data_IF_174428595889
#
_entry.id   IF_174428595889
#
_cell.length_a   1.000
_cell.length_b   1.000
_cell.length_c   1.000
_cell.angle_alpha   90.00
_cell.angle_beta   90.00
_cell.angle_gamma   90.00
#
_symmetry.space_group_name_H-M   'P 1'
#
loop_
_entity.id
_entity.type
_entity.pdbx_description
1 polymer ?
#
# COMPACT_ATOMS: atom_id res chain seq x y z
N UNK A 1 -3.27 -19.56 24.25
CA UNK A 1 -4.69 -18.99 25.63
C UNK A 1 -4.85 -17.58 24.20
N UNK A 2 -6.44 -17.98 24.59
CA UNK A 2 -7.40 -16.88 23.97
C UNK A 2 -7.53 -15.54 24.68
N UNK A 3 -6.89 -14.21 24.52
CA UNK A 3 -6.86 -13.64 25.46
C UNK A 3 -7.09 -11.86 24.85
N UNK A 4 -7.28 -11.91 23.69
CA UNK A 4 -7.54 -10.86 23.06
C UNK A 4 -8.95 -10.28 22.09
N UNK A 5 -9.47 -9.72 23.33
CA UNK A 5 -10.53 -9.02 22.36
C UNK A 5 -10.75 -8.53 20.45
N UNK A 6 -9.79 -8.23 20.56
CA UNK A 6 -9.26 -7.64 18.73
C UNK A 6 -7.90 -7.98 19.17
N UNK A 7 -7.36 -8.29 17.50
CA UNK A 7 -6.22 -8.40 16.92
C UNK A 7 -5.94 -7.52 15.85
N UNK A 8 -5.14 -6.79 16.04
CA UNK A 8 -4.99 -5.74 14.69
C UNK A 8 -3.21 -5.83 13.98
N UNK A 9 -3.72 -5.94 12.85
CA UNK A 9 -2.02 -5.68 12.15
C UNK A 9 -2.60 -4.04 10.95
N UNK A 10 -1.54 -3.40 11.44
CA UNK A 10 -1.87 -2.11 10.62
C UNK A 10 -0.19 -1.81 9.60
N UNK A 11 -0.32 -1.47 8.30
CA UNK A 11 0.28 -1.89 7.06
C UNK A 11 1.74 -2.59 6.87
N UNK A 12 1.61 -3.59 8.11
CA UNK A 12 2.57 -4.71 7.93
C UNK A 12 2.00 -6.15 7.39
N UNK A 13 0.78 -6.89 7.48
CA UNK A 13 0.69 -7.98 6.86
C UNK A 13 1.03 -8.26 5.24
N UNK A 14 1.10 -7.26 4.23
CA UNK A 14 1.87 -7.21 2.94
C UNK A 14 3.68 -7.81 3.03
N UNK A 15 4.09 -7.48 3.90
CA UNK A 15 5.66 -7.75 3.79
C UNK A 15 5.69 -9.44 4.75
N UNK A 16 4.45 -9.74 5.22
CA UNK A 16 4.96 -11.12 5.97
C UNK A 16 5.27 -12.61 5.02
N UNK A 17 6.45 -12.75 5.09
CA UNK A 17 6.57 -13.96 4.16
C UNK A 17 5.27 -15.06 3.72
N UNK A 18 4.86 -15.74 5.07
CA UNK A 18 3.47 -15.90 5.06
C UNK A 18 2.27 -15.76 5.70
N UNK A 19 1.89 -15.16 5.04
CA UNK A 19 0.57 -14.35 5.25
C UNK A 19 -0.31 -15.27 6.16
N UNK A 20 -0.79 -16.09 5.80
CA UNK A 20 -1.40 -16.83 6.33
C UNK A 20 -1.48 -17.92 7.93
N UNK A 21 0.20 -17.82 7.91
CA UNK A 21 0.50 -18.39 9.25
C UNK A 21 0.38 -16.91 10.09
N UNK A 22 0.28 -15.85 9.94
CA UNK A 22 0.22 -14.69 10.65
C UNK A 22 -1.30 -14.56 10.79
N UNK A 23 -1.97 -14.72 10.11
CA UNK A 23 -3.62 -14.55 10.44
C UNK A 23 -4.36 -15.84 11.62
N UNK A 24 -3.98 -16.37 10.83
CA UNK A 24 -4.04 -18.02 11.71
C UNK A 24 -3.56 -17.98 13.26
N UNK A 25 -2.11 -17.42 13.65
CA UNK A 25 -1.76 -16.82 14.80
C UNK A 25 -2.55 -15.63 15.66
N UNK A 26 -2.91 -14.99 14.70
CA UNK A 26 -4.11 -13.48 15.18
C UNK A 26 -5.48 -14.14 15.41
N UNK A 27 -5.55 -14.88 14.74
CA UNK A 27 -7.22 -15.97 14.95
C UNK A 27 -6.85 -16.48 16.02
N UNK A 28 -5.64 -17.64 16.73
CA UNK A 28 -5.79 -18.31 17.41
C UNK A 28 -5.25 -17.73 18.67
N UNK A 29 -5.25 -16.28 19.08
CA UNK A 29 -4.77 -15.36 20.19
C UNK A 29 -6.02 -14.70 20.85
N UNK A 30 -7.14 -14.47 19.43
CA UNK A 30 -7.73 -13.97 19.51
C UNK A 30 -9.01 -14.83 20.64
N UNK A 31 -10.13 -14.45 21.21
CA UNK A 31 -11.24 -15.41 22.03
C UNK A 31 -12.04 -15.62 20.82
N UNK A 32 -12.84 -16.51 21.27
CA UNK A 32 -14.23 -17.07 20.44
C UNK A 32 -15.02 -15.51 20.39
N UNK A 33 -15.68 -15.31 19.14
CA UNK A 33 -16.37 -13.68 18.62
C UNK A 33 -14.86 -12.67 18.56
N UNK A 34 -14.24 -12.82 19.39
CA UNK A 34 -12.94 -11.89 18.77
C UNK A 34 -12.70 -11.11 17.59
N UNK A 35 -12.46 -10.30 17.34
CA UNK A 35 -12.05 -9.61 16.27
C UNK A 35 -11.18 -10.00 15.48
N UNK A 36 -10.62 -10.06 14.39
CA UNK A 36 -8.98 -10.16 13.47
C UNK A 36 -9.35 -9.27 12.33
N UNK A 37 -8.55 -8.15 12.51
CA UNK A 37 -8.55 -7.18 11.49
C UNK A 37 -6.73 -6.67 10.81
N UNK A 38 -6.75 -6.31 9.84
CA UNK A 38 -5.69 -6.32 9.05
C UNK A 38 -6.00 -5.08 8.11
N UNK A 39 -5.12 -3.65 8.12
CA UNK A 39 -5.35 -3.02 6.52
C UNK A 39 -3.97 -2.86 5.77
N UNK A 40 -3.94 -2.52 4.68
CA UNK A 40 -2.71 -2.54 3.53
C UNK A 40 -2.89 -1.39 3.15
N UNK A 41 -2.07 -0.91 2.42
CA UNK A 41 -1.95 0.20 1.53
C UNK A 41 -2.49 -0.60 -0.06
N UNK A 42 -3.56 0.49 -0.78
CA UNK A 42 -3.76 0.46 -2.31
C UNK A 42 -2.68 0.19 -2.97
N UNK A 43 -1.35 -0.47 -3.59
CA UNK A 43 -0.46 0.40 -4.07
C UNK A 43 -0.76 -0.09 -5.49
N UNK A 44 -1.50 -0.87 -6.09
CA UNK A 44 -2.00 -1.21 -7.16
C UNK A 44 -3.06 -0.25 -7.96
N UNK A 45 -4.03 1.03 -6.90
CA UNK A 45 -4.65 1.47 -7.42
C UNK A 45 -4.99 2.64 -6.68
N UNK A 46 -4.67 2.91 -5.20
CA UNK A 46 -5.47 3.76 -4.47
C UNK A 46 -4.52 5.07 -3.44
N UNK A 47 -2.71 4.31 -3.74
CA UNK A 47 -1.62 5.55 -3.44
C UNK A 47 -1.49 6.06 -4.56
N UNK A 48 -2.27 7.22 -4.40
CA UNK A 48 -2.00 8.07 -5.81
C UNK A 48 -0.44 8.67 -6.02
N UNK A 49 0.26 9.17 -4.70
CA UNK A 49 1.62 9.24 -4.40
C UNK A 49 2.88 8.52 -5.27
N UNK A 50 2.75 6.73 -5.06
CA UNK A 50 3.35 5.72 -5.75
C UNK A 50 2.39 5.62 -6.84
N UNK A 51 1.15 5.37 -7.82
CA UNK A 51 1.00 5.28 -8.34
C UNK A 51 1.27 6.32 -9.88
N UNK A 52 1.44 7.79 -9.31
CA UNK A 52 2.17 8.50 -10.30
C UNK A 52 3.67 8.68 -10.65
N UNK A 53 4.41 7.84 -9.26
CA UNK A 53 5.83 7.51 -9.18
C UNK A 53 5.89 6.50 -10.53
N UNK A 54 5.32 5.49 -10.33
CA UNK A 54 5.40 3.76 -11.05
C UNK A 54 4.77 4.45 -12.46
N UNK A 55 3.70 4.82 -12.75
CA UNK A 55 3.56 5.23 -14.11
C UNK A 55 3.97 6.24 -15.22
N UNK A 56 5.21 6.91 -14.21
CA UNK A 56 5.56 7.36 -15.14
C UNK A 56 7.12 6.66 -15.33
N UNK A 57 7.60 5.78 -14.23
CA UNK A 57 8.82 5.22 -13.99
C UNK A 57 8.70 4.27 -15.45
N UNK A 58 7.62 3.52 -15.43
CA UNK A 58 7.09 1.91 -15.99
C UNK A 58 7.29 2.92 -17.92
N UNK A 59 6.65 4.14 -17.92
CA UNK A 59 6.48 4.24 -19.00
C UNK A 59 8.09 4.99 -19.69
N UNK A 60 8.70 5.50 -19.12
CA UNK A 60 10.20 5.65 -19.25
C UNK A 60 10.93 4.74 -19.71
N UNK A 61 11.02 3.39 -18.44
CA UNK A 61 11.85 2.44 -18.65
C UNK A 61 10.87 1.22 -18.06
N UNK A 62 9.99 -0.34 -19.19
CA UNK A 62 9.53 -0.90 -18.72
C UNK A 62 9.82 -2.09 -17.75
N UNK A 63 11.53 -2.14 -17.60
CA UNK A 63 11.87 -3.01 -16.63
C UNK A 63 11.89 -2.38 -15.11
N UNK A 64 11.63 -1.07 -14.81
CA UNK A 64 10.62 -0.46 -13.74
C UNK A 64 9.56 -1.25 -13.20
N UNK A 65 8.80 -2.03 -13.65
CA UNK A 65 7.62 -2.64 -13.14
C UNK A 65 7.72 -3.58 -12.67
N UNK A 66 8.91 -4.38 -12.78
CA UNK A 66 9.52 -5.21 -11.62
C UNK A 66 9.73 -5.04 -9.99
N UNK A 67 9.98 -3.62 -10.13
CA UNK A 67 9.85 -3.18 -8.68
C UNK A 67 8.71 -2.67 -8.05
N UNK A 68 7.72 -2.24 -9.06
CA UNK A 68 6.24 -1.55 -8.99
C UNK A 68 5.61 -2.52 -7.70
N UNK A 69 5.53 -1.95 -6.32
CA UNK A 69 4.75 -2.47 -5.32
C UNK A 69 3.23 -2.86 -5.77
N UNK A 70 3.01 -2.65 -6.59
CA UNK A 70 1.01 -2.55 -7.18
C UNK A 70 1.22 -4.00 -7.88
N UNK A 71 2.60 -4.10 -8.57
CA UNK A 71 2.70 -5.76 -8.70
C UNK A 71 3.00 -6.84 -7.95
N UNK A 72 3.92 -6.52 -6.99
CA UNK A 72 4.63 -6.67 -5.81
C UNK A 72 3.72 -7.35 -4.96
N UNK A 73 3.02 -6.65 -4.30
CA UNK A 73 2.09 -6.99 -3.02
C UNK A 73 0.44 -7.10 -3.98
N UNK A 74 0.31 -8.52 -4.45
CA UNK A 74 -0.56 -9.03 -5.16
C UNK A 74 -1.49 -9.24 -3.41
N UNK A 75 -1.30 -9.62 -2.59
CA UNK A 75 -2.68 -9.08 -1.60
C UNK A 75 -2.97 -7.75 -0.92
N UNK A 76 -2.38 -7.07 -1.76
CA UNK A 76 -3.33 -5.62 -1.44
C UNK A 76 -4.34 -5.23 -1.85
N UNK A 77 -5.57 -6.01 -1.93
CA UNK A 77 -6.52 -6.02 -2.32
C UNK A 77 -7.70 -6.77 -1.93
N UNK A 78 -8.96 -5.97 -2.16
CA UNK A 78 -10.13 -6.43 -1.40
C UNK A 78 -10.38 -7.79 -1.25
N UNK A 79 -10.50 -8.44 -2.73
CA UNK A 79 -10.64 -9.70 -2.81
C UNK A 79 -9.62 -10.88 -2.27
N UNK A 80 -8.68 -10.38 -2.05
CA UNK A 80 -7.33 -11.32 -1.80
C UNK A 80 -7.20 -11.55 -0.04
N UNK A 81 -7.34 -10.08 0.11
CA UNK A 81 -7.72 -10.23 1.20
C UNK A 81 -8.54 -10.91 2.25
N UNK A 82 -10.00 -10.75 1.51
CA UNK A 82 -10.89 -11.56 2.33
C UNK A 82 -10.57 -12.95 2.04
N UNK A 83 -10.50 -13.82 0.73
CA UNK A 83 -10.02 -14.79 0.68
C UNK A 83 -8.87 -15.62 1.67
N UNK A 84 -8.03 -14.60 2.10
CA UNK A 84 -7.16 -14.91 3.20
C UNK A 84 -7.84 -15.01 4.38
N UNK A 85 -8.68 -14.16 4.97
CA UNK A 85 -9.28 -14.12 6.16
C UNK A 85 -10.27 -15.64 5.98
N UNK A 86 -11.03 -15.63 4.93
CA UNK A 86 -12.00 -16.91 5.15
C UNK A 86 -11.41 -18.18 5.04
N UNK A 87 -10.02 -18.23 4.67
CA UNK A 87 -9.08 -19.69 3.99
C UNK A 87 -8.29 -19.89 5.93
N UNK A 88 -8.74 -18.93 6.78
CA UNK A 88 -7.54 -19.26 7.83
C UNK A 88 -8.84 -19.19 8.92
N UNK A 89 -10.43 -19.40 8.97
CA UNK A 89 -11.21 -19.43 9.61
C UNK A 89 -11.97 -18.52 9.97
N UNK A 90 -12.08 -17.25 9.77
CA UNK A 90 -12.77 -16.60 10.20
C UNK A 90 -13.99 -15.90 9.29
N UNK A 91 -14.99 -16.03 10.07
CA UNK A 91 -16.21 -15.69 9.86
C UNK A 91 -16.87 -14.19 9.88
N UNK A 92 -17.85 -13.88 9.23
CA UNK A 92 -18.00 -12.44 8.65
C UNK A 92 -17.24 -11.54 7.91
N UNK A 93 -16.24 -12.15 7.33
CA UNK A 93 -15.53 -11.46 6.72
C UNK A 93 -15.96 -10.33 5.45
N UNK A 94 -15.37 -8.94 5.75
CA UNK A 94 -15.88 -8.32 5.28
C UNK A 94 -14.20 -7.27 4.92
N UNK A 95 -14.61 -6.10 3.45
CA UNK A 95 -13.51 -5.35 3.41
C UNK A 95 -13.84 -3.82 3.26
N UNK A 96 -13.39 -3.00 3.53
CA UNK A 96 -13.15 -1.78 2.85
C UNK A 96 -12.29 -0.48 2.81
N UNK A 97 -12.67 -0.14 1.60
CA UNK A 97 -11.85 0.99 1.71
C UNK A 97 -11.75 2.34 2.72
N UNK A 98 -10.42 2.62 3.02
CA UNK A 98 -9.77 3.88 4.03
C UNK A 98 -9.24 4.77 3.41
N UNK A 99 -9.58 6.12 2.55
CA UNK A 99 -9.06 6.81 1.88
C UNK A 99 -8.91 8.40 2.59
N UNK A 100 -7.66 8.62 2.57
CA UNK A 100 -7.40 9.40 3.46
C UNK A 100 -6.30 10.71 2.39
N UNK A 101 -6.87 12.09 2.45
CA UNK A 101 -6.64 13.08 1.55
C UNK A 101 -5.04 13.46 1.83
N UNK A 102 -4.34 13.25 0.89
CA UNK A 102 -3.16 13.41 0.84
C UNK A 102 -2.50 15.03 0.55
N UNK A 103 -1.64 15.62 0.92
CA UNK A 103 -1.57 17.10 0.39
C UNK A 103 -0.04 17.20 0.27
N UNK A 104 0.74 17.75 -0.80
CA UNK A 104 1.53 18.24 -0.76
C UNK A 104 1.55 20.08 -1.45
N UNK A 105 2.50 20.77 -0.35
CA UNK A 105 2.88 22.16 -0.97
C UNK A 105 2.72 22.34 -1.93
N UNK A 106 4.03 21.84 -2.76
CA UNK A 106 4.20 22.26 -4.12
C UNK A 106 4.95 20.77 -4.62
N UNK A 107 5.19 20.52 -6.24
CA UNK A 107 6.16 19.86 -6.42
C UNK A 107 7.23 19.38 -5.94
N UNK A 108 8.14 19.79 -5.45
CA UNK A 108 9.05 19.35 -4.65
C UNK A 108 8.56 18.80 -3.17
N UNK A 109 8.12 19.05 -2.35
CA UNK A 109 7.37 18.59 -1.69
C UNK A 109 6.64 17.52 -1.81
N UNK A 110 6.36 17.15 -2.77
CA UNK A 110 5.51 15.54 -3.33
C UNK A 110 6.78 14.94 -3.85
N UNK A 111 7.89 15.39 -4.36
CA UNK A 111 9.06 14.81 -4.78
C UNK A 111 10.52 14.32 -3.90
N UNK A 112 10.52 15.15 -2.62
CA UNK A 112 11.42 15.04 -2.26
C UNK A 112 11.98 13.54 -1.25
N UNK A 113 10.32 13.23 -0.79
CA UNK A 113 10.28 11.36 -0.45
C UNK A 113 11.20 10.37 -0.93
N UNK A 114 11.50 10.54 -2.35
CA UNK A 114 11.91 9.68 -2.96
C UNK A 114 13.51 9.85 -3.50
N UNK A 115 13.91 10.97 -2.72
CA UNK A 115 15.44 11.33 -2.41
C UNK A 115 15.90 10.39 -1.49
N UNK A 116 15.13 10.13 -0.70
CA UNK A 116 15.35 9.39 1.03
C UNK A 116 16.11 7.84 0.64
N UNK A 117 15.91 7.64 -0.40
CA UNK A 117 16.66 5.85 -0.71
C UNK A 117 16.25 4.65 0.26
N UNK A 118 15.07 5.35 0.75
CA UNK A 118 14.34 3.64 1.80
C UNK A 118 13.13 3.61 1.19
N UNK A 119 12.98 1.90 0.76
CA UNK A 119 12.05 1.39 -0.21
C UNK A 119 12.19 1.17 -1.67
N UNK A 120 11.36 0.47 -2.57
CA UNK A 120 11.44 0.59 -4.06
C UNK A 120 11.70 1.71 -4.45
N UNK A 121 10.69 2.69 -4.30
CA UNK A 121 10.71 3.78 -5.20
C UNK A 121 11.45 4.72 -5.19
N UNK A 122 12.41 5.36 -3.76
CA UNK A 122 13.41 5.99 -3.63
C UNK A 122 14.30 5.31 -4.21
N UNK A 123 14.57 3.67 -3.57
CA UNK A 123 15.96 3.28 -4.52
C UNK A 123 15.71 2.68 -5.70
N UNK A 124 14.66 2.83 -6.70
CA UNK A 124 15.05 3.22 -7.88
C UNK A 124 15.33 5.09 -8.69
N UNK A 125 14.85 5.81 -7.96
CA UNK A 125 15.06 7.00 -8.23
C UNK A 125 16.53 7.65 -8.17
N UNK A 126 16.71 6.88 -6.89
CA UNK A 126 18.35 6.52 -6.39
C UNK A 126 19.59 6.00 -7.55
N UNK A 127 18.82 5.04 -8.04
CA UNK A 127 20.06 4.40 -8.72
C UNK A 127 19.82 4.71 -10.44
N UNK A 128 19.06 5.88 -10.51
CA UNK A 128 19.29 6.66 -11.59
C UNK A 128 20.16 7.29 -12.30
N UNK A 129 21.32 7.82 -13.00
CA UNK A 129 21.66 9.24 -13.09
C UNK A 129 21.21 10.25 -13.20
N UNK A 130 21.51 11.13 -13.14
CA UNK A 130 21.19 12.62 -13.21
C UNK A 130 20.02 12.64 -14.56
N UNK A 131 20.38 12.60 -15.34
CA UNK A 131 19.69 12.92 -16.93
C UNK A 131 18.47 11.75 -16.55
N UNK A 132 17.94 10.76 -16.29
CA UNK A 132 17.03 9.70 -15.81
C UNK A 132 16.21 10.41 -15.30
N UNK A 133 17.08 10.59 -14.02
CA UNK A 133 16.22 10.96 -12.80
C UNK A 133 15.47 12.45 -12.85
N UNK A 134 16.41 13.59 -14.12
CA UNK A 134 15.59 14.32 -14.18
C UNK A 134 14.54 14.20 -15.21
N UNK A 135 14.46 13.31 -16.13
CA UNK A 135 13.29 12.53 -16.78
C UNK A 135 12.13 12.37 -16.27
N UNK A 136 12.68 11.62 -15.83
CA UNK A 136 11.32 11.00 -14.17
C UNK A 136 10.60 11.73 -13.95
N UNK A 137 11.46 13.03 -13.07
CA UNK A 137 11.23 13.93 -12.13
C UNK A 137 10.27 15.18 -12.98
N UNK A 138 10.63 15.25 -14.37
CA UNK A 138 9.61 16.10 -15.33
C UNK A 138 8.65 15.35 -15.99
N UNK A 139 8.46 14.18 -16.31
CA UNK A 139 7.23 13.44 -16.47
C UNK A 139 6.43 13.32 -15.40
N UNK A 140 6.38 12.97 -13.83
CA UNK A 140 5.88 13.23 -12.76
C UNK A 140 5.15 14.25 -12.83
N UNK A 141 6.09 15.64 -12.83
CA UNK A 141 5.29 16.87 -12.81
C UNK A 141 4.34 17.34 -13.84
N UNK A 142 4.67 16.82 -15.09
CA UNK A 142 3.70 16.85 -16.24
C UNK A 142 2.20 16.32 -15.23
N UNK A 143 2.28 15.26 -14.85
CA UNK A 143 1.12 13.99 -14.92
C UNK A 143 0.48 14.53 -13.53
N UNK A 144 0.95 15.45 -12.42
CA UNK A 144 0.51 15.26 -11.47
C UNK A 144 -0.63 17.02 -11.52
N UNK A 145 -1.53 16.57 -10.83
CA UNK A 145 -2.70 17.15 -10.70
C UNK A 145 -2.78 18.81 -9.73
N UNK A 146 -1.73 19.67 -10.30
CA UNK A 146 -1.26 20.80 -9.82
C UNK A 146 -2.18 21.82 -10.00
N UNK A 147 -2.83 22.87 -9.19
CA UNK A 147 -3.52 23.66 -8.57
C UNK A 147 -2.70 24.74 -9.12
N UNK A 148 -3.67 26.11 -9.26
CA UNK A 148 -2.97 27.37 -9.54
C UNK A 148 -2.07 27.91 -8.77
N UNK A 149 -2.42 27.29 -7.15
CA UNK A 149 -1.38 27.87 -6.30
C UNK A 149 -0.09 26.74 -6.10
N UNK A 150 0.07 26.08 -7.09
CA UNK A 150 1.03 24.85 -7.30
C UNK A 150 0.80 23.80 -5.86
N UNK A 151 -0.11 24.00 -5.42
CA UNK A 151 -0.56 22.63 -4.51
C UNK A 151 -1.08 21.17 -5.11
N UNK A 152 -0.49 20.08 -4.88
CA UNK A 152 -1.28 18.97 -5.20
C UNK A 152 -1.89 18.23 -4.23
N UNK A 153 -3.22 17.82 -4.55
CA UNK A 153 -3.87 17.06 -3.98
C UNK A 153 -4.16 15.61 -4.16
N UNK A 154 -3.80 15.37 -3.82
CA UNK A 154 -4.06 13.36 -3.55
C UNK A 154 -4.26 12.71 -2.91
N UNK A 155 -5.40 11.46 -3.17
CA UNK A 155 -5.70 10.34 -2.37
C UNK A 155 -4.49 8.84 -2.23
N UNK A 156 -4.10 8.72 -0.67
CA UNK A 156 -3.73 7.15 -0.34
C UNK A 156 -5.15 6.53 0.17
N UNK A 157 -4.89 5.51 -0.46
CA UNK A 157 -6.24 4.65 0.17
C UNK A 157 -5.65 3.17 0.58
N UNK A 158 -6.12 2.82 1.10
CA UNK A 158 -5.89 1.74 2.36
C UNK A 158 -7.17 0.81 2.21
N UNK A 159 -7.06 -0.88 1.95
CA UNK A 159 -8.18 -1.62 2.42
C UNK A 159 -7.54 -2.15 3.44
N UNK A 160 -8.78 -2.25 4.55
CA UNK A 160 -9.00 -2.73 5.62
C UNK A 160 -9.93 -3.56 5.36
N UNK A 161 -9.40 -5.15 6.01
CA UNK A 161 -10.07 -6.15 6.41
C UNK A 161 -10.70 -6.37 7.42
N UNK A 162 -11.66 -7.39 7.77
CA UNK A 162 -11.70 -7.97 9.32
C UNK A 162 -12.81 -9.26 8.95
N UNK A 163 -12.81 -9.77 10.28
CA UNK A 163 -13.24 -11.15 10.38
C UNK A 163 -13.69 -11.72 12.08
N UNK A 164 -14.28 -12.14 12.22
CA UNK A 164 -14.74 -13.02 13.38
C UNK A 164 -14.00 -14.48 13.62
N UNK A 165 -13.41 -14.63 14.65
CA UNK A 165 -12.84 -15.94 15.26
C UNK A 165 -14.61 -16.72 15.56
N UNK A 166 -14.29 -17.81 14.66
CA UNK A 166 -15.22 -18.55 14.96
C UNK A 166 -15.12 -19.72 16.45
N UNK A 167 -15.85 -20.04 16.76
CA UNK A 167 -16.07 -21.07 18.13
C UNK A 167 -14.77 -22.65 18.13
#
# INVERSE_FOLDING_TARGET
SQCFDAVVSALALNFVPVPEAAVSEMARVARVDGLVAAYVWDYARGMQLMRCFWDAAVALDPVAAALDEGTRFSLCQPDRLEALFRECGLDDVESRAIDIPTRFVDFDDYWSPFLGAQGPAPGYAMSLNEERRARLRDKIRRALPTAADGSIALTARAWAVRGRRSP
#
